data_IF_303991529895
#
_entry.id   IF_303991529895
#
_cell.length_a   1.000
_cell.length_b   1.000
_cell.length_c   1.000
_cell.angle_alpha   90.00
_cell.angle_beta   90.00
_cell.angle_gamma   90.00
#
_symmetry.space_group_name_H-M   'P 1'
#
loop_
_entity.id
_entity.type
_entity.pdbx_description
1 polymer ?
#
# COMPACT_ATOMS: atom_id res chain seq x y z
N UNK A 1 -29.05 10.68 3.34
CA UNK A 1 -28.35 10.16 2.66
C UNK A 1 -27.11 11.26 3.04
N UNK A 2 -26.22 10.83 4.19
CA UNK A 2 -25.06 11.45 4.08
C UNK A 2 -24.13 11.42 2.71
N UNK A 3 -23.86 12.08 1.89
CA UNK A 3 -22.63 12.17 1.19
C UNK A 3 -21.53 11.92 1.68
N UNK A 4 -20.44 10.74 1.28
CA UNK A 4 -19.03 10.31 1.67
C UNK A 4 -18.64 11.47 1.47
N UNK A 5 -17.52 12.48 2.33
CA UNK A 5 -16.52 12.87 1.97
C UNK A 5 -15.12 12.35 1.24
N UNK A 6 -13.88 13.19 0.19
CA UNK A 6 -13.12 12.13 0.00
C UNK A 6 -12.26 12.19 0.70
N UNK A 7 -11.99 12.98 1.76
CA UNK A 7 -11.79 12.05 3.38
C UNK A 7 -12.04 10.62 3.90
N UNK A 8 -13.17 10.45 3.62
CA UNK A 8 -13.37 9.59 3.72
C UNK A 8 -13.53 7.69 2.76
N UNK A 9 -13.26 8.67 1.44
CA UNK A 9 -12.95 7.55 0.43
C UNK A 9 -11.14 7.11 0.47
N UNK A 10 -10.54 8.23 0.64
CA UNK A 10 -9.04 7.93 1.26
C UNK A 10 -9.13 6.78 2.68
N UNK A 11 -9.43 7.29 3.75
CA UNK A 11 -9.65 6.54 4.86
C UNK A 11 -10.10 5.00 4.32
N UNK A 12 -11.42 4.68 3.84
CA UNK A 12 -11.57 3.44 3.24
C UNK A 12 -11.10 2.39 2.55
N UNK A 13 -10.03 3.47 1.43
CA UNK A 13 -9.21 2.95 0.89
C UNK A 13 -7.89 2.44 1.37
N UNK A 14 -7.66 3.83 2.36
CA UNK A 14 -6.39 2.85 3.55
C UNK A 14 -6.51 1.72 4.33
N UNK A 15 -7.88 1.74 4.62
CA UNK A 15 -8.17 0.34 5.32
C UNK A 15 -8.13 -0.98 4.73
N UNK A 16 -8.87 -0.66 3.58
CA UNK A 16 -8.83 -2.01 2.22
C UNK A 16 -7.29 -2.70 2.12
N UNK A 17 -6.38 -1.14 1.77
CA UNK A 17 -5.22 -1.73 1.46
C UNK A 17 -4.26 -2.81 2.98
N UNK A 18 -4.51 -2.24 4.14
CA UNK A 18 -4.01 -2.69 4.80
C UNK A 18 -4.91 -3.90 5.19
N UNK A 19 -5.79 -4.22 5.11
CA UNK A 19 -6.54 -5.72 4.93
C UNK A 19 -6.11 -6.40 4.11
N UNK A 20 -6.03 -6.18 2.83
CA UNK A 20 -5.42 -7.10 2.10
C UNK A 20 -4.51 -7.22 2.03
N UNK A 21 -3.21 -6.73 2.95
CA UNK A 21 -1.69 -7.56 3.48
C UNK A 21 -1.71 -8.50 4.05
N UNK A 22 -3.20 -8.25 4.89
CA UNK A 22 -3.38 -9.46 5.81
C UNK A 22 -4.26 -10.79 5.66
N UNK A 23 -5.36 -10.48 4.55
CA UNK A 23 -6.22 -11.10 4.40
C UNK A 23 -5.86 -11.48 2.58
N UNK A 24 -5.02 -12.77 2.52
CA UNK A 24 -5.02 -13.09 0.76
C UNK A 24 -6.11 -13.32 -0.30
N UNK A 25 -6.72 -14.14 0.65
CA UNK A 25 -8.40 -14.13 -0.37
C UNK A 25 -8.84 -12.35 -0.21
N UNK A 26 -8.43 -11.54 0.43
CA UNK A 26 -9.37 -9.91 0.20
C UNK A 26 -8.49 -9.29 -1.00
N UNK A 27 -6.87 -9.58 -0.71
CA UNK A 27 -6.02 -9.34 -2.22
C UNK A 27 -6.66 -10.09 -3.30
N UNK A 28 -6.57 -11.15 -3.37
CA UNK A 28 -7.14 -12.12 -4.59
C UNK A 28 -8.41 -11.44 -5.56
N UNK A 29 -9.05 -11.42 -4.44
CA UNK A 29 -10.56 -10.78 -4.80
C UNK A 29 -10.57 -9.45 -5.66
N UNK A 30 -9.54 -8.47 -5.35
CA UNK A 30 -9.11 -7.22 -5.74
C UNK A 30 -8.69 -7.24 -7.12
N UNK A 31 -7.51 -7.93 -7.13
CA UNK A 31 -7.03 -8.45 -8.30
C UNK A 31 -7.89 -8.95 -9.69
N UNK A 32 -9.19 -9.80 -8.86
CA UNK A 32 -9.78 -10.30 -10.61
C UNK A 32 -10.86 -9.31 -10.44
N UNK A 33 -11.29 -8.48 -9.60
CA UNK A 33 -12.60 -7.40 -9.72
C UNK A 33 -12.40 -6.32 -8.93
N UNK A 34 -11.44 -5.10 -9.30
CA UNK A 34 -11.27 -4.16 -8.29
C UNK A 34 -12.35 -3.52 -8.18
N UNK A 35 -13.28 -3.11 -8.88
CA UNK A 35 -14.06 -2.26 -8.59
C UNK A 35 -15.49 -2.84 -7.99
N UNK A 36 -16.10 -4.42 -8.18
CA UNK A 36 -16.74 -4.56 -7.08
C UNK A 36 -16.50 -4.97 -5.55
N UNK A 37 -15.09 -5.06 -5.36
CA UNK A 37 -14.46 -4.85 -3.86
C UNK A 37 -14.30 -3.54 -3.80
N UNK A 38 -13.98 -2.60 -4.25
CA UNK A 38 -14.07 -1.27 -3.96
C UNK A 38 -15.58 -0.76 -3.37
N UNK A 39 -16.58 -1.42 -4.23
CA UNK A 39 -18.04 -0.76 -4.27
C UNK A 39 -18.41 -1.67 -2.39
N UNK A 40 -17.87 -2.86 -2.12
CA UNK A 40 -18.62 -3.32 -0.95
C UNK A 40 -17.61 -2.65 0.10
N UNK A 41 -16.68 -1.75 -0.03
CA UNK A 41 -15.93 -0.37 1.14
C UNK A 41 -16.56 0.62 0.97
N UNK A 42 -18.19 0.80 0.09
CA UNK A 42 -18.36 2.49 -0.15
C UNK A 42 -17.65 3.33 -1.25
N UNK A 43 -16.61 2.15 -2.07
CA UNK A 43 -15.53 3.60 -2.51
C UNK A 43 -16.37 3.11 -4.00
N UNK A 44 -16.70 4.22 -4.49
CA UNK A 44 -17.24 4.47 -6.14
C UNK A 44 -16.26 5.11 -7.07
N UNK A 45 -15.35 4.38 -7.83
CA UNK A 45 -14.17 4.98 -8.84
C UNK A 45 -15.29 5.47 -9.94
N UNK A 46 -16.25 5.53 -10.28
CA UNK A 46 -16.94 6.16 -11.45
C UNK A 46 -16.18 5.46 -12.93
N UNK A 47 -15.64 6.78 -13.26
CA UNK A 47 -15.40 5.90 -14.73
C UNK A 47 -13.90 6.46 -14.95
N UNK A 48 -13.36 6.37 -13.50
CA UNK A 48 -11.62 5.85 -13.43
C UNK A 48 -10.91 4.63 -13.05
N UNK A 49 -9.86 4.68 -13.48
CA UNK A 49 -9.30 2.83 -13.33
C UNK A 49 -9.04 2.55 -11.79
N UNK A 50 -9.34 1.17 -11.10
CA UNK A 50 -8.85 1.24 -10.49
C UNK A 50 -7.38 0.94 -9.81
N UNK A 51 -6.75 1.61 -8.50
CA UNK A 51 -5.09 1.50 -8.11
C UNK A 51 -5.12 0.37 -8.17
N UNK A 52 -3.49 -0.08 -8.53
CA UNK A 52 -3.51 -1.12 -7.88
C UNK A 52 -3.25 -1.42 -6.59
N UNK A 53 -3.10 -2.67 -6.02
CA UNK A 53 -2.54 -3.12 -4.56
C UNK A 53 -1.23 -3.34 -5.14
N UNK A 54 -0.49 -2.36 -5.17
CA UNK A 54 0.99 -3.04 -4.94
C UNK A 54 1.51 -3.12 -3.08
N UNK A 55 1.48 -4.07 -3.45
CA UNK A 55 2.24 -5.39 -2.13
C UNK A 55 3.59 -4.90 -1.46
N UNK A 56 3.90 -3.75 -2.38
CA UNK A 56 5.33 -3.12 -1.44
C UNK A 56 5.96 -1.86 -2.66
N UNK A 57 6.49 -1.22 -2.27
CA UNK A 57 7.60 -0.15 -2.25
C UNK A 57 9.01 -1.24 -3.03
N UNK A 58 9.93 -1.19 -2.98
CA UNK A 58 11.03 -1.40 -3.13
C UNK A 58 11.55 -2.17 -2.06
N UNK A 59 11.88 -3.78 -2.71
CA UNK A 59 11.84 -5.33 -2.00
C UNK A 59 12.64 -4.89 -0.89
N UNK A 60 11.69 -5.25 0.08
CA UNK A 60 12.69 -4.99 1.66
C UNK A 60 14.21 -5.17 1.10
N UNK A 61 14.99 -4.33 1.37
CA UNK A 61 17.01 -4.55 1.32
C UNK A 61 17.01 -4.99 2.76
N UNK A 62 16.88 -5.97 3.34
CA UNK A 62 17.62 -6.21 4.77
C UNK A 62 19.07 -6.52 4.81
N UNK A 63 19.91 -5.33 4.85
CA UNK A 63 21.36 -5.26 5.22
C UNK A 63 21.93 -6.10 6.38
N UNK A 64 22.47 -7.41 5.86
CA UNK A 64 23.34 -7.42 6.60
C UNK A 64 24.34 -7.13 7.45
N UNK A 65 23.99 -6.24 8.50
CA UNK A 65 24.97 -5.39 9.41
C UNK A 65 26.80 -6.43 10.17
N UNK A 66 26.70 -7.92 9.61
CA UNK A 66 27.95 -8.36 9.45
C UNK A 66 28.71 -8.42 9.20
N UNK A 67 28.53 -8.10 7.51
CA UNK A 67 29.08 -7.79 6.39
C UNK A 67 29.14 -6.13 6.16
N UNK A 68 30.71 -5.50 6.60
CA UNK A 68 31.22 -4.31 6.48
C UNK A 68 30.99 -4.02 4.61
N UNK A 69 29.88 -2.97 4.56
CA UNK A 69 29.43 -2.48 2.77
C UNK A 69 30.81 -1.62 2.87
N UNK A 70 31.58 -1.71 2.16
CA UNK A 70 32.67 -0.77 1.82
C UNK A 70 32.00 0.93 1.14
N UNK A 71 30.93 0.79 1.37
CA UNK A 71 29.69 1.94 1.44
C UNK A 71 29.66 2.62 2.35
N UNK A 72 30.79 2.27 3.53
CA UNK A 72 29.96 2.78 4.90
C UNK A 72 30.44 4.14 5.22
N UNK A 73 30.06 4.75 4.99
CA UNK A 73 30.35 6.70 5.28
C UNK A 73 31.61 6.70 6.12
N UNK A 74 32.58 7.55 5.19
CA UNK A 74 33.65 7.62 6.17
C UNK A 74 33.45 8.94 6.68
N UNK A 75 32.94 8.56 8.10
CA UNK A 75 32.47 10.39 9.14
C UNK A 75 33.80 10.75 9.66
N UNK A 76 34.22 11.80 8.76
CA UNK A 76 34.85 12.79 9.00
C UNK A 76 34.66 13.05 10.39
N UNK A 77 35.35 12.70 11.11
CA UNK A 77 35.00 13.41 12.72
C UNK A 77 35.92 15.21 12.82
N UNK A 78 35.05 15.83 12.59
CA UNK A 78 35.96 17.52 12.54
C UNK A 78 35.96 17.19 13.81
N UNK A 79 37.04 17.02 14.09
CA UNK A 79 37.74 17.45 15.75
C UNK A 79 38.54 18.70 15.54
#
# INVERSE_FOLDING_TARGET
MTTMTHADEDWRFAELVMRAWTEPDLAARYEDDPAATLAQFGIDLGADDAPPLSAGGDPLQIADLTKPSLMSAKWTYCG
#
